data_IF_271020911784
#
_entry.id   IF_271020911784
#
_cell.length_a   1.000
_cell.length_b   1.000
_cell.length_c   1.000
_cell.angle_alpha   90.00
_cell.angle_beta   90.00
_cell.angle_gamma   90.00
#
_symmetry.space_group_name_H-M   'P 1'
#
loop_
_entity.id
_entity.type
_entity.pdbx_description
1 polymer ?
#
# COMPACT_ATOMS: atom_id res chain seq x y z
N UNK A 1 22.10 3.91 -12.24
CA UNK A 1 21.27 2.76 -11.89
C UNK A 1 20.06 2.42 -11.96
N UNK A 2 19.40 1.07 -12.32
CA UNK A 2 18.29 1.31 -13.17
C UNK A 2 17.61 0.83 -11.57
N UNK A 3 16.57 0.93 -11.33
CA UNK A 3 15.80 0.43 -10.22
C UNK A 3 13.85 0.13 -10.24
N UNK A 4 13.65 -0.92 -10.34
CA UNK A 4 12.33 -1.29 -10.72
C UNK A 4 11.76 -1.56 -9.48
N UNK A 5 10.29 -0.72 -9.43
CA UNK A 5 9.46 -0.65 -7.86
C UNK A 5 8.38 -1.10 -8.47
N UNK A 6 7.61 -2.21 -7.94
CA UNK A 6 6.48 -3.25 -8.32
C UNK A 6 5.62 -2.97 -6.80
N UNK A 7 4.55 -3.23 -6.87
CA UNK A 7 3.43 -2.96 -6.77
C UNK A 7 3.15 -4.12 -5.68
N UNK A 8 1.85 -4.40 -4.85
CA UNK A 8 1.51 -4.99 -3.76
C UNK A 8 1.50 -6.97 -4.27
N UNK A 9 2.30 -7.14 -3.54
CA UNK A 9 2.56 -9.08 -3.70
C UNK A 9 1.75 -9.84 -2.89
N UNK A 10 0.69 -10.64 -2.73
CA UNK A 10 0.22 -12.03 -1.99
C UNK A 10 -0.27 -13.14 -2.52
N UNK A 11 0.97 -13.96 -2.22
CA UNK A 11 0.50 -15.46 -3.14
C UNK A 11 0.55 -16.38 -1.93
N UNK A 12 -0.50 -17.55 -2.54
CA UNK A 12 -1.07 -18.77 -1.76
C UNK A 12 -0.47 -19.40 -2.37
N UNK A 13 -0.56 -20.16 -3.45
CA UNK A 13 -0.13 -20.64 -4.76
C UNK A 13 1.35 -19.96 -5.33
N UNK A 14 2.15 -19.80 -5.00
CA UNK A 14 2.93 -19.12 -5.74
C UNK A 14 3.90 -20.48 -6.92
N UNK A 15 3.93 -21.38 -6.91
CA UNK A 15 4.26 -22.87 -7.69
C UNK A 15 3.21 -22.00 -9.22
N UNK A 16 2.21 -21.85 -9.23
CA UNK A 16 0.79 -21.55 -9.95
C UNK A 16 0.79 -20.31 -10.96
N UNK A 17 2.13 -19.56 -10.17
CA UNK A 17 2.01 -18.28 -11.14
C UNK A 17 3.48 -17.63 -11.66
N UNK A 18 3.66 -17.12 -12.63
CA UNK A 18 4.70 -16.42 -13.02
C UNK A 18 5.26 -15.00 -13.60
N UNK A 19 5.87 -14.55 -13.63
CA UNK A 19 6.34 -13.70 -14.57
C UNK A 19 6.68 -13.91 -15.84
N UNK A 20 5.90 -12.88 -16.62
CA UNK A 20 5.64 -12.93 -17.90
C UNK A 20 7.40 -12.46 -18.80
N UNK A 21 7.48 -13.07 -20.06
CA UNK A 21 8.82 -13.15 -20.84
C UNK A 21 9.22 -11.40 -20.77
N UNK A 22 8.00 -10.60 -21.58
CA UNK A 22 8.56 -8.85 -21.54
C UNK A 22 8.83 -8.88 -20.39
N UNK A 23 7.94 -8.58 -19.36
CA UNK A 23 8.00 -8.71 -18.19
C UNK A 23 9.24 -9.11 -17.73
N UNK A 24 9.69 -10.30 -17.48
CA UNK A 24 10.89 -10.52 -16.84
C UNK A 24 12.40 -9.88 -17.67
N UNK A 25 12.06 -9.64 -19.00
CA UNK A 25 13.30 -9.13 -19.31
C UNK A 25 13.50 -7.58 -18.78
N UNK A 26 12.68 -6.80 -18.85
CA UNK A 26 12.45 -5.03 -18.39
C UNK A 26 13.01 -5.57 -16.80
N UNK A 27 12.85 -6.53 -16.04
CA UNK A 27 13.11 -5.87 -14.41
C UNK A 27 14.66 -6.85 -14.36
N UNK A 28 14.64 -7.55 -15.43
CA UNK A 28 16.39 -8.46 -15.41
C UNK A 28 17.10 -7.05 -16.06
N UNK A 29 16.91 -5.78 -16.47
CA UNK A 29 17.50 -5.09 -16.93
C UNK A 29 17.86 -3.82 -15.75
N UNK A 30 17.20 -4.26 -14.89
CA UNK A 30 17.04 -3.45 -13.04
C UNK A 30 18.04 -4.08 -12.25
N UNK A 31 19.14 -3.36 -11.55
CA UNK A 31 19.95 -4.22 -10.93
C UNK A 31 19.21 -4.12 -8.97
N UNK A 32 18.25 -3.25 -8.94
CA UNK A 32 17.64 -3.15 -7.67
C UNK A 32 15.96 -3.03 -8.40
N UNK A 33 15.34 -4.18 -7.38
CA UNK A 33 14.24 -4.81 -7.35
C UNK A 33 13.51 -4.42 -6.50
N UNK A 34 12.58 -3.40 -6.39
CA UNK A 34 11.78 -2.83 -5.05
C UNK A 34 10.69 -3.90 -5.12
N UNK A 35 9.60 -3.85 -4.09
CA UNK A 35 8.60 -5.41 -4.03
C UNK A 35 7.63 -4.93 -2.52
N UNK A 36 6.71 -4.79 -2.62
CA UNK A 36 5.86 -4.84 -1.28
C UNK A 36 5.43 -5.92 -1.04
N UNK A 37 5.79 -6.92 0.03
CA UNK A 37 5.81 -8.31 0.13
C UNK A 37 4.52 -7.90 1.41
N UNK A 38 3.25 -8.44 0.55
CA UNK A 38 2.46 -7.01 1.64
C UNK A 38 1.54 -7.68 2.87
N UNK A 39 1.53 -9.20 2.81
CA UNK A 39 1.10 -10.42 3.84
C UNK A 39 2.22 -11.05 4.47
N UNK A 40 2.02 -11.38 5.82
CA UNK A 40 2.55 -12.28 6.39
C UNK A 40 2.86 -13.68 6.02
N UNK A 41 4.01 -14.79 6.31
CA UNK A 41 4.04 -16.14 5.31
C UNK A 41 3.10 -17.45 6.82
N UNK A 42 2.59 -17.88 6.00
CA UNK A 42 1.87 -18.78 6.59
C UNK A 42 2.50 -19.59 8.44
N UNK A 43 2.44 -19.16 9.36
CA UNK A 43 3.17 -19.89 10.48
C UNK A 43 2.56 -20.88 11.19
N UNK A 44 3.37 -22.36 11.37
CA UNK A 44 2.92 -23.22 12.39
C UNK A 44 2.32 -22.61 13.41
N UNK A 45 1.01 -22.62 14.32
CA UNK A 45 0.47 -22.26 15.59
C UNK A 45 0.35 -20.58 15.96
N UNK A 46 0.60 -19.76 14.73
CA UNK A 46 0.53 -18.40 14.83
C UNK A 46 -0.85 -18.28 14.48
N UNK A 47 -1.60 -17.57 15.46
CA UNK A 47 -2.85 -17.06 15.58
C UNK A 47 -2.80 -15.70 14.85
N UNK A 48 -4.35 -15.95 13.95
CA UNK A 48 -4.45 -14.47 13.41
C UNK A 48 -5.05 -13.92 14.45
N UNK A 49 -4.24 -12.10 14.38
CA UNK A 49 -5.19 -11.22 15.76
C UNK A 49 -6.44 -10.61 15.05
N UNK A 50 -7.09 -9.88 16.01
CA UNK A 50 -7.88 -9.41 16.33
C UNK A 50 -7.71 -7.81 15.57
N UNK A 51 -8.34 -7.32 14.14
CA UNK A 51 -8.12 -6.06 13.09
C UNK A 51 -9.30 -6.24 13.11
N UNK A 52 -9.40 -4.97 12.52
CA UNK A 52 -10.59 -4.26 11.49
C UNK A 52 -10.24 -4.83 9.77
N UNK A 53 -11.00 -4.99 9.21
CA UNK A 53 -10.50 -5.78 7.81
C UNK A 53 -10.58 -7.42 8.03
N UNK A 54 -9.77 -7.66 7.09
CA UNK A 54 -9.31 -9.19 6.64
C UNK A 54 -8.24 -9.58 7.59
N UNK A 55 -7.90 -10.91 7.61
CA UNK A 55 -6.79 -11.11 7.88
C UNK A 55 -6.19 -12.14 6.94
N UNK A 56 -4.78 -12.23 6.97
CA UNK A 56 -4.54 -12.53 5.45
C UNK A 56 -2.79 -13.73 6.11
N UNK A 57 -2.60 -14.04 5.49
CA UNK A 57 -1.29 -15.18 5.61
C UNK A 57 -0.88 -15.32 3.72
N UNK A 58 0.10 -16.04 3.53
CA UNK A 58 0.60 -16.48 2.16
C UNK A 58 1.99 -16.97 2.14
N UNK A 59 1.69 -18.01 1.49
CA UNK A 59 2.50 -19.31 1.56
C UNK A 59 4.28 -18.43 2.00
N UNK A 60 4.84 -19.65 2.73
CA UNK A 60 6.02 -19.28 3.34
C UNK A 60 6.84 -19.42 1.53
N UNK A 61 6.57 -20.39 0.46
CA UNK A 61 7.33 -20.16 -0.60
C UNK A 61 7.20 -18.99 -1.48
N UNK A 62 6.24 -17.82 -1.29
CA UNK A 62 6.18 -16.71 -1.98
C UNK A 62 7.55 -15.90 -1.60
N UNK A 63 8.49 -16.16 -0.70
CA UNK A 63 9.28 -15.17 -0.15
C UNK A 63 10.88 -16.06 -1.51
N UNK A 64 10.71 -17.59 -1.56
CA UNK A 64 11.33 -17.83 -2.50
C UNK A 64 11.27 -17.25 -3.90
N UNK A 65 10.05 -17.18 -4.12
CA UNK A 65 8.90 -17.20 -5.77
C UNK A 65 9.56 -15.68 -5.88
N UNK A 66 9.64 -15.00 -4.91
CA UNK A 66 10.13 -13.13 -5.17
C UNK A 66 11.78 -13.95 -5.35
N UNK A 67 12.67 -13.72 -4.65
CA UNK A 67 13.93 -14.31 -4.86
C UNK A 67 14.55 -15.12 -6.06
N UNK A 68 13.46 -15.66 -6.93
CA UNK A 68 13.69 -16.38 -7.96
C UNK A 68 13.63 -15.10 -9.33
N UNK A 69 12.75 -14.34 -9.07
CA UNK A 69 12.38 -13.30 -9.96
C UNK A 69 13.32 -12.16 -9.69
N UNK A 70 14.58 -12.38 -8.70
CA UNK A 70 15.43 -11.20 -8.19
C UNK A 70 15.38 -9.91 -7.75
N UNK A 71 13.59 -10.21 -7.23
CA UNK A 71 13.80 -9.00 -6.39
C UNK A 71 14.64 -9.39 -4.74
N UNK A 72 15.43 -7.81 -4.36
CA UNK A 72 16.29 -7.49 -3.49
C UNK A 72 15.99 -6.45 -2.74
N UNK A 73 14.91 -5.91 -3.10
CA UNK A 73 14.62 -4.92 -1.95
C UNK A 73 13.54 -5.03 -1.30
N UNK A 74 12.95 -5.73 -0.50
CA UNK A 74 11.47 -5.98 -0.03
C UNK A 74 10.68 -4.99 1.05
N UNK A 75 9.88 -4.29 0.85
CA UNK A 75 9.51 -3.17 2.13
C UNK A 75 8.12 -4.69 2.74
N UNK A 76 8.34 -4.43 4.02
CA UNK A 76 7.08 -5.23 4.69
C UNK A 76 6.22 -3.73 5.44
N UNK A 77 6.76 -2.55 5.24
CA UNK A 77 5.98 -2.04 5.84
C UNK A 77 4.35 -1.46 5.37
N UNK A 78 3.31 -1.82 5.17
CA UNK A 78 2.28 -2.50 5.10
C UNK A 78 1.53 -2.67 6.46
N UNK A 79 0.07 -2.69 6.05
CA UNK A 79 -1.13 -2.86 7.34
C UNK A 79 -1.10 -3.95 7.60
N UNK A 80 -0.98 -5.33 7.16
CA UNK A 80 -1.02 -6.47 6.93
C UNK A 80 0.21 -7.69 7.38
N UNK A 81 1.42 -7.00 7.58
CA UNK A 81 2.78 -7.42 8.25
C UNK A 81 2.23 -8.21 9.35
N UNK A 82 1.50 -7.57 10.60
CA UNK A 82 1.64 -8.22 11.66
C UNK A 82 -0.07 -8.51 12.15
N UNK A 83 -0.41 -9.58 10.17
CA UNK A 83 -1.55 -10.16 10.68
C UNK A 83 -2.23 -11.54 11.42
N UNK A 84 -0.94 -11.94 11.76
CA UNK A 84 -0.34 -13.24 12.24
C UNK A 84 0.57 -13.71 13.56
N UNK A 85 0.43 -11.97 13.81
CA UNK A 85 1.15 -11.37 15.31
C UNK A 85 3.22 -11.12 14.84
N UNK A 86 3.18 -11.26 15.83
CA UNK A 86 5.24 -11.50 15.94
C UNK A 86 5.59 -12.43 15.27
N UNK A 87 4.93 -13.54 15.57
CA UNK A 87 5.46 -15.17 14.79
C UNK A 87 5.31 -14.96 13.65
N UNK A 88 4.45 -14.68 12.84
CA UNK A 88 3.64 -14.83 11.68
C UNK A 88 5.36 -13.50 11.15
N UNK A 89 5.49 -12.06 11.68
CA UNK A 89 6.35 -11.41 11.23
C UNK A 89 7.29 -11.93 10.88
N UNK A 90 8.42 -12.53 12.47
CA UNK A 90 9.44 -13.34 12.77
C UNK A 90 9.93 -14.35 11.96
N UNK A 91 8.88 -14.97 11.32
CA UNK A 91 8.61 -16.11 10.11
C UNK A 91 8.91 -15.43 8.89
N UNK A 92 8.35 -14.62 8.70
CA UNK A 92 8.43 -13.65 7.37
C UNK A 92 9.75 -13.70 7.12
N UNK A 93 10.71 -12.68 8.18
CA UNK A 93 11.93 -11.93 8.51
C UNK A 93 13.14 -13.12 7.94
N UNK A 94 12.36 -14.17 8.63
CA UNK A 94 13.66 -15.33 8.86
C UNK A 94 13.81 -15.96 7.27
N UNK A 95 12.72 -15.16 6.33
CA UNK A 95 12.93 -16.15 5.08
C UNK A 95 13.72 -15.40 4.13
N UNK A 96 13.81 -13.96 4.59
CA UNK A 96 14.85 -12.81 3.53
C UNK A 96 16.09 -12.62 4.38
N UNK A 97 17.33 -13.52 4.27
CA UNK A 97 18.22 -12.81 4.88
C UNK A 97 19.51 -12.50 3.75
N UNK A 98 18.91 -12.61 2.70
CA UNK A 98 19.57 -11.99 1.64
C UNK A 98 19.33 -10.92 0.74
N UNK A 99 18.28 -10.20 1.47
CA UNK A 99 17.86 -9.37 0.92
C UNK A 99 17.62 -7.85 1.42
N UNK A 100 17.64 -6.75 0.76
CA UNK A 100 17.16 -5.46 1.78
C UNK A 100 15.88 -5.39 2.22
N UNK A 101 15.50 -5.11 3.37
CA UNK A 101 14.17 -5.20 3.76
C UNK A 101 13.95 -3.78 4.73
N UNK A 102 12.96 -2.85 4.49
CA UNK A 102 12.70 -1.19 4.67
C UNK A 102 11.74 -1.32 5.25
N UNK A 103 11.63 -0.65 6.69
CA UNK A 103 10.49 0.20 7.05
C UNK A 103 9.62 -0.90 8.21
N UNK A 104 10.44 -2.03 8.91
CA UNK A 104 9.84 -3.14 10.03
C UNK A 104 10.71 -3.13 11.03
N UNK A 105 10.92 -3.26 12.58
CA UNK A 105 11.40 -2.92 13.44
C UNK A 105 11.17 -3.34 14.70
N UNK A 106 12.24 -2.45 15.90
CA UNK A 106 11.51 -2.09 16.96
C UNK A 106 10.80 -0.53 16.90
N UNK A 107 10.66 -0.34 17.80
CA UNK A 107 10.39 1.49 17.89
C UNK A 107 11.29 2.47 17.71
N UNK A 108 12.75 1.76 17.79
CA UNK A 108 13.68 2.78 17.76
C UNK A 108 14.42 2.33 16.20
N UNK A 109 14.14 1.14 15.98
CA UNK A 109 14.79 0.42 13.90
C UNK A 109 13.93 0.54 12.92
N UNK A 110 12.42 0.52 12.89
CA UNK A 110 11.58 0.39 12.18
C UNK A 110 11.63 1.67 10.81
N UNK A 111 12.15 2.76 11.85
CA UNK A 111 12.81 3.79 10.61
C UNK A 111 13.96 3.88 10.44
N UNK A 112 14.49 2.97 10.25
CA UNK A 112 16.05 3.42 10.05
C UNK A 112 15.73 3.24 8.21
N UNK A 113 16.66 3.60 7.96
CA UNK A 113 16.77 3.77 6.73
C UNK A 113 17.86 2.55 6.05
N UNK A 114 16.94 1.52 5.11
CA UNK A 114 17.86 0.26 4.42
C UNK A 114 18.65 0.59 3.37
N UNK A 115 19.82 0.80 3.50
CA UNK A 115 20.68 1.36 1.95
C UNK A 115 21.76 -0.11 1.59
N UNK A 116 21.67 0.47 -0.15
CA UNK A 116 21.90 -0.42 -1.06
C UNK A 116 23.11 0.19 -1.43
N UNK A 117 24.66 -0.60 -1.32
CA UNK A 117 25.74 0.41 -1.96
C UNK A 117 26.02 -0.21 -3.28
N UNK A 118 25.60 0.04 -4.40
CA UNK A 118 25.82 -0.66 -5.96
C UNK A 118 26.37 -0.09 -7.25
N UNK A 119 27.59 -0.35 -7.69
CA UNK A 119 27.87 1.13 -8.91
C UNK A 119 28.30 2.55 -7.81
N UNK A 120 29.13 2.30 -6.94
CA UNK A 120 29.61 3.34 -5.96
C UNK A 120 28.33 4.63 -5.70
N UNK A 121 27.48 4.17 -5.91
CA UNK A 121 25.89 5.02 -5.17
C UNK A 121 25.71 4.14 -4.35
N UNK A 122 24.93 5.03 -2.91
CA UNK A 122 24.36 4.97 -2.00
C UNK A 122 22.76 4.95 -2.10
N UNK A 123 21.88 4.05 -2.23
CA UNK A 123 20.04 4.14 -2.40
C UNK A 123 19.32 3.73 -1.25
N UNK A 124 18.95 4.88 -0.56
CA UNK A 124 18.45 4.52 1.03
C UNK A 124 17.00 4.78 0.06
N UNK A 125 16.70 3.10 1.12
CA UNK A 125 14.91 2.68 1.05
C UNK A 125 13.85 3.31 2.58
N UNK A 126 13.05 3.93 2.40
CA UNK A 126 12.21 3.94 3.82
C UNK A 126 10.69 3.21 3.64
N UNK A 127 10.26 2.03 4.30
CA UNK A 127 9.12 1.92 4.15
C UNK A 127 8.57 2.53 5.00
N UNK A 128 7.18 3.15 4.84
CA UNK A 128 6.38 3.32 5.83
C UNK A 128 4.81 3.48 5.28
N UNK A 129 4.48 3.10 6.43
CA UNK A 129 2.78 2.63 6.60
C UNK A 129 1.92 3.30 7.20
N UNK A 130 0.36 3.39 7.18
CA UNK A 130 -0.54 4.38 7.51
C UNK A 130 -0.45 3.97 8.86
N UNK A 131 -1.40 4.18 10.04
CA UNK A 131 -1.44 3.51 11.37
C UNK A 131 -2.29 2.44 11.22
N UNK A 132 -2.34 1.71 11.63
CA UNK A 132 -3.07 0.24 11.77
C UNK A 132 -2.29 -0.32 13.12
N UNK A 133 -2.71 -1.69 13.14
CA UNK A 133 -2.46 -2.58 14.12
C UNK A 133 -1.15 -2.75 14.00
N UNK A 134 -0.38 -3.12 13.05
CA UNK A 134 1.12 -3.32 13.08
C UNK A 134 2.21 -2.37 13.24
N UNK A 135 1.73 -1.12 13.36
CA UNK A 135 2.43 0.25 13.29
C UNK A 135 3.30 0.04 14.66
N UNK A 136 4.48 0.11 14.65
CA UNK A 136 5.17 0.20 16.30
C UNK A 136 4.81 1.27 17.30
N UNK A 137 4.75 0.92 18.49
CA UNK A 137 4.29 1.94 19.25
C UNK A 137 5.34 2.45 20.70
N UNK A 138 5.34 3.35 20.94
CA UNK A 138 6.11 4.11 22.12
C UNK A 138 6.06 3.58 23.49
N UNK A 139 4.62 2.70 23.32
CA UNK A 139 4.12 2.23 25.10
C UNK A 139 4.77 0.54 25.20
N UNK A 140 5.35 0.44 23.87
CA UNK A 140 5.51 -1.05 23.67
C UNK A 140 6.82 -1.31 22.55
N UNK A 141 7.99 -0.95 22.87
CA UNK A 141 9.29 -0.14 22.66
C UNK A 141 9.89 -1.04 21.57
N UNK A 142 9.79 -2.37 22.30
CA UNK A 142 10.47 -3.12 22.29
C UNK A 142 9.95 -4.77 20.84
N UNK A 143 8.45 -4.18 20.91
CA UNK A 143 7.30 -4.98 19.94
C UNK A 143 7.90 -4.43 18.52
N UNK A 144 8.17 -5.54 17.49
CA UNK A 144 8.16 -5.49 16.29
C UNK A 144 6.78 -4.83 15.66
N UNK A 145 7.55 -4.20 14.70
CA UNK A 145 6.58 -3.57 14.07
C UNK A 145 6.72 -3.05 12.54
N UNK A 146 5.55 -1.93 11.66
CA UNK A 146 5.97 -1.18 10.47
C UNK A 146 5.82 0.29 10.78
N UNK A 147 7.01 0.74 10.45
CA UNK A 147 7.15 2.06 10.36
C UNK A 147 6.15 3.37 10.01
N UNK A 148 5.22 4.02 11.06
CA UNK A 148 3.92 4.85 10.53
C UNK A 148 4.53 6.31 10.06
N UNK A 149 3.99 5.92 9.15
CA UNK A 149 4.01 7.22 8.32
C UNK A 149 4.08 8.98 9.29
N UNK A 150 2.98 8.79 10.26
CA UNK A 150 2.56 10.12 10.74
C UNK A 150 3.69 10.30 11.87
N UNK A 151 4.12 9.16 12.23
CA UNK A 151 5.68 9.54 13.25
C UNK A 151 6.88 10.54 12.98
N UNK A 152 6.58 11.30 13.71
CA UNK A 152 7.74 12.80 13.90
C UNK A 152 9.13 11.56 13.39
N UNK A 153 9.37 10.58 13.57
CA UNK A 153 10.98 9.93 13.38
C UNK A 153 10.95 9.18 11.97
N UNK A 154 9.69 9.67 11.28
CA UNK A 154 9.31 8.94 9.40
C UNK A 154 10.35 10.27 8.59
N UNK A 155 10.31 11.74 9.05
CA UNK A 155 10.28 13.09 8.64
C UNK A 155 11.61 13.12 9.61
N UNK A 156 12.28 13.25 10.47
CA UNK A 156 13.64 13.14 10.49
C UNK A 156 14.87 11.91 10.33
N UNK A 157 14.34 10.98 9.93
CA UNK A 157 15.28 9.73 9.18
C UNK A 157 14.98 10.33 7.45
N UNK A 158 13.81 11.04 7.14
CA UNK A 158 13.85 11.69 5.36
C UNK A 158 15.01 12.48 5.48
N UNK A 159 14.99 13.12 6.56
CA UNK A 159 15.95 14.66 6.76
C UNK A 159 17.47 14.86 6.68
N UNK A 160 17.39 13.52 7.63
CA UNK A 160 19.07 12.90 7.82
C UNK A 160 19.68 11.87 6.58
N UNK A 161 18.51 11.84 5.70
CA UNK A 161 19.36 10.31 4.72
C UNK A 161 20.11 11.21 4.07
N UNK A 162 19.60 12.43 3.40
CA UNK A 162 21.53 13.22 2.37
C UNK A 162 22.66 12.88 3.49
N UNK A 163 22.72 12.62 4.08
CA UNK A 163 24.08 12.82 4.98
C UNK A 163 24.51 11.07 4.57
N UNK A 164 23.38 10.53 4.01
CA UNK A 164 23.67 8.73 4.61
C UNK A 164 23.61 7.83 2.70
N UNK A 165 22.88 8.24 2.26
CA UNK A 165 22.97 8.25 0.89
C UNK A 165 22.91 9.13 -0.45
N UNK A 166 22.87 8.87 -1.30
CA UNK A 166 23.09 9.61 -2.46
C UNK A 166 21.82 9.88 -3.17
N UNK A 167 20.72 9.10 -2.91
CA UNK A 167 19.44 8.86 -3.35
C UNK A 167 18.35 8.58 -2.20
N UNK A 168 17.31 8.96 -2.05
CA UNK A 168 16.37 8.02 -0.98
C UNK A 168 14.83 7.91 -1.70
N UNK A 169 14.40 6.63 -1.44
CA UNK A 169 13.13 6.80 -1.78
C UNK A 169 12.03 6.04 -0.58
N UNK A 170 11.28 6.70 -0.46
CA UNK A 170 9.79 6.73 0.38
C UNK A 170 8.87 5.51 -0.46
N UNK A 171 8.89 4.98 0.74
CA UNK A 171 7.73 3.78 -0.22
C UNK A 171 6.41 3.78 0.91
N UNK A 172 5.66 4.86 0.88
CA UNK A 172 4.32 4.62 1.79
C UNK A 172 3.36 3.45 1.15
N UNK A 173 2.79 2.67 2.10
CA UNK A 173 2.03 2.08 1.83
C UNK A 173 0.40 2.99 2.58
N UNK A 174 -0.07 3.27 2.08
CA UNK A 174 -1.28 3.81 2.32
C UNK A 174 -2.41 4.57 1.66
N UNK A 175 -3.42 4.80 2.08
CA UNK A 175 -4.67 5.50 0.81
C UNK A 175 -5.60 4.77 1.36
N UNK A 176 -7.02 4.94 0.04
CA UNK A 176 -8.48 4.53 0.76
C UNK A 176 -8.47 3.61 0.07
N UNK A 177 -8.49 2.47 0.23
CA UNK A 177 -8.99 0.99 -0.60
C UNK A 177 -10.14 1.68 -2.28
N UNK A 178 -9.55 0.75 -3.51
CA UNK A 178 -10.30 0.83 -4.19
C UNK A 178 -10.32 2.36 -4.52
N UNK A 179 -9.95 3.12 -4.43
CA UNK A 179 -9.93 4.75 -4.95
C UNK A 179 -8.68 5.22 -5.47
N UNK A 180 -9.08 5.81 -7.19
CA UNK A 180 -7.89 5.78 -8.24
C UNK A 180 -7.51 7.02 -8.12
N UNK A 181 -7.88 7.98 -6.80
CA UNK A 181 -7.38 8.83 -6.54
C UNK A 181 -6.61 9.43 -4.99
N UNK A 182 -5.71 10.48 -5.09
CA UNK A 182 -5.00 10.46 -3.75
C UNK A 182 -5.88 11.36 -2.58
N UNK A 183 -6.37 11.30 -1.55
CA UNK A 183 -6.51 12.33 -0.79
C UNK A 183 -5.74 13.49 -0.55
N UNK A 184 -5.84 14.84 -0.58
CA UNK A 184 -5.24 16.63 -0.15
C UNK A 184 -4.09 15.87 0.95
N UNK A 185 -4.52 15.10 1.97
CA UNK A 185 -3.75 15.33 2.83
C UNK A 185 -2.87 14.05 2.51
N UNK A 186 -2.54 13.08 1.37
CA UNK A 186 -1.49 11.83 0.69
C UNK A 186 -0.51 12.87 0.26
N UNK A 187 -1.24 13.62 -0.62
CA UNK A 187 -0.66 14.25 -1.63
C UNK A 187 0.18 15.99 -0.93
N UNK A 188 -0.43 16.35 -0.32
CA UNK A 188 0.22 17.17 0.45
C UNK A 188 1.75 16.95 0.96
N UNK A 189 1.03 15.46 1.94
CA UNK A 189 2.40 14.79 2.56
C UNK A 189 3.58 14.03 2.02
N UNK A 190 2.82 13.69 0.83
CA UNK A 190 3.90 13.16 -0.26
C UNK A 190 4.79 13.82 -0.50
N UNK A 191 4.44 15.26 -1.41
CA UNK A 191 5.13 16.18 -1.23
C UNK A 191 6.14 17.01 -0.23
N UNK A 192 5.58 16.62 0.94
CA UNK A 192 6.49 17.11 2.13
C UNK A 192 7.86 16.50 2.11
N UNK A 193 8.00 14.98 1.58
CA UNK A 193 9.05 14.02 1.77
C UNK A 193 10.02 14.52 0.89
N UNK A 194 9.49 15.08 -0.52
CA UNK A 194 10.38 15.70 -1.18
C UNK A 194 11.20 16.64 -0.38
N UNK A 195 10.58 17.70 -0.08
CA UNK A 195 10.86 19.15 0.54
C UNK A 195 11.52 18.71 1.38
N UNK A 196 11.53 17.81 2.45
CA UNK A 196 12.06 16.98 3.52
C UNK A 196 13.59 16.09 2.84
N UNK A 197 13.89 16.33 1.35
CA UNK A 197 15.20 15.51 0.88
C UNK A 197 15.05 14.36 0.26
N UNK A 198 13.82 13.57 0.31
CA UNK A 198 13.73 12.48 -0.42
C UNK A 198 13.77 12.72 -2.21
N UNK A 199 14.57 11.88 -2.73
CA UNK A 199 14.77 11.92 -4.48
C UNK A 199 13.47 11.25 -5.31
N UNK A 200 12.40 10.47 -4.25
CA UNK A 200 10.86 10.30 -4.95
C UNK A 200 10.16 9.59 -4.20
N UNK A 201 8.83 9.16 -4.09
CA UNK A 201 8.09 8.60 -3.20
C UNK A 201 7.16 7.41 -4.27
N UNK A 202 7.25 6.45 -4.05
CA UNK A 202 7.15 5.82 -4.58
C UNK A 202 5.83 4.77 -3.69
N UNK A 203 4.39 4.85 -3.98
CA UNK A 203 3.21 4.21 -3.06
C UNK A 203 3.01 3.51 -3.17
N UNK A 204 2.33 2.30 -2.37
CA UNK A 204 0.81 1.24 -2.45
C UNK A 204 -0.08 1.31 -1.53
N UNK A 205 -0.97 0.66 -1.58
CA UNK A 205 -2.04 0.13 -0.49
C UNK A 205 -3.40 0.27 -0.85
N UNK A 206 -3.72 1.30 -2.00
CA UNK A 206 -5.29 1.23 -2.24
C UNK A 206 -5.87 0.25 -3.53
N UNK A 207 -4.71 -0.47 -3.87
CA UNK A 207 -4.90 -2.21 -4.56
C UNK A 207 -5.67 -1.84 -6.13
N UNK A 208 -5.26 -0.15 -6.22
CA UNK A 208 -5.66 -0.32 -7.57
C UNK A 208 -4.57 1.12 -7.91
N UNK A 209 -3.66 1.50 -9.16
CA UNK A 209 -3.23 2.43 -10.14
C UNK A 209 -3.55 4.02 -9.12
N UNK A 210 -2.39 4.54 -8.99
CA UNK A 210 -3.11 6.17 -8.94
C UNK A 210 -2.60 7.09 -9.46
N UNK A 211 -2.67 8.43 -10.26
CA UNK A 211 -2.07 9.05 -10.97
C UNK A 211 -0.43 9.14 -10.20
N UNK A 212 0.40 9.81 -11.30
CA UNK A 212 2.04 10.22 -11.16
C UNK A 212 1.99 11.59 -11.00
N UNK A 213 3.00 12.39 -10.37
CA UNK A 213 3.66 14.13 -10.52
C UNK A 213 4.76 14.15 -10.78
N UNK A 214 5.12 15.01 -10.76
CA UNK A 214 6.63 15.51 -11.03
C UNK A 214 6.88 16.56 -9.82
N UNK A 215 7.03 16.49 -8.54
CA UNK A 215 7.24 17.53 -7.68
C UNK A 215 8.58 18.04 -7.54
N UNK A 216 8.91 19.54 -7.81
CA UNK A 216 10.32 19.27 -7.25
C UNK A 216 11.68 19.31 -7.96
N UNK A 217 11.03 18.61 -9.20
CA UNK A 217 12.12 17.60 -10.14
C UNK A 217 12.11 15.52 -9.84
N UNK A 218 11.14 15.12 -9.39
CA UNK A 218 11.35 13.98 -8.09
C UNK A 218 9.89 13.54 -8.29
N UNK A 219 9.32 12.16 -8.91
CA UNK A 219 8.67 11.61 -9.20
C UNK A 219 7.75 11.63 -7.81
N UNK A 220 6.58 11.58 -8.03
CA UNK A 220 5.74 11.12 -6.63
C UNK A 220 4.55 10.07 -7.13
N UNK A 221 4.53 8.86 -7.11
CA UNK A 221 3.63 7.70 -7.79
C UNK A 221 2.62 7.66 -6.39
N UNK A 222 1.53 7.77 -6.65
CA UNK A 222 0.65 7.78 -5.60
C UNK A 222 -0.38 6.53 -4.99
N UNK A 223 0.05 5.56 -6.07
CA UNK A 223 -0.32 3.96 -5.76
C UNK A 223 0.00 3.48 -6.98
N UNK A 224 1.30 2.09 -6.79
CA UNK A 224 1.28 1.37 -7.93
C UNK A 224 0.30 0.15 -8.47
N UNK A 225 -0.74 -0.07 -7.42
CA UNK A 225 -1.36 -1.14 -7.30
C UNK A 225 -1.29 -2.24 -7.02
N UNK A 226 -1.23 -3.59 -7.80
CA UNK A 226 -1.13 -4.89 -7.41
C UNK A 226 -0.36 -5.15 -8.04
N UNK A 227 1.02 -5.29 -7.62
CA UNK A 227 1.86 -6.51 -8.65
C UNK A 227 1.69 -7.96 -8.84
N UNK A 228 0.70 -8.98 -8.00
CA UNK A 228 0.50 -10.21 -7.87
C UNK A 228 -0.16 -10.09 -6.61
N UNK A 229 -1.80 -10.14 -6.76
CA UNK A 229 -2.33 -10.38 -5.77
C UNK A 229 -3.18 -11.66 -5.93
N UNK A 230 -3.73 -12.50 -5.27
CA UNK A 230 -4.10 -13.53 -5.62
C UNK A 230 -5.43 -13.87 -4.32
N UNK A 231 -6.37 -13.56 -5.42
CA UNK A 231 -7.67 -13.68 -4.59
C UNK A 231 -8.32 -15.37 -4.98
N UNK A 232 -9.07 -16.00 -3.92
CA UNK A 232 -9.53 -17.22 -3.28
C UNK A 232 -10.90 -17.14 -4.76
N UNK A 233 -11.89 -15.95 -5.13
CA UNK A 233 -13.04 -15.93 -5.60
C UNK A 233 -12.73 -14.75 -6.62
N UNK A 234 -12.47 -14.87 -7.95
CA UNK A 234 -12.08 -13.91 -9.14
C UNK A 234 -13.61 -13.68 -8.93
N UNK A 235 -14.44 -13.10 -8.83
CA UNK A 235 -15.90 -12.94 -8.81
C UNK A 235 -15.52 -11.19 -9.52
N UNK A 236 -15.68 -11.06 -10.91
CA UNK A 236 -15.41 -9.84 -11.53
C UNK A 236 -14.19 -9.39 -11.95
N UNK A 237 -13.95 -9.10 -12.19
CA UNK A 237 -12.71 -8.96 -13.77
C UNK A 237 -12.71 -7.43 -13.21
N UNK A 238 -12.09 -7.13 -12.23
CA UNK A 238 -12.11 -5.87 -12.08
C UNK A 238 -10.47 -5.33 -12.54
N UNK A 239 -10.93 -4.78 -13.97
CA UNK A 239 -9.27 -4.58 -14.43
C UNK A 239 -8.52 -3.57 -13.62
N UNK A 240 -9.02 -2.90 -12.58
CA UNK A 240 -8.15 -1.91 -11.95
C UNK A 240 -7.22 -2.78 -11.13
N UNK A 241 -8.49 -3.81 -10.62
CA UNK A 241 -7.22 -4.64 -9.62
C UNK A 241 -6.38 -5.38 -10.02
N UNK A 242 -6.14 -5.55 -10.90
CA UNK A 242 -5.31 -6.44 -11.34
C UNK A 242 -4.43 -5.94 -12.40
N UNK A 243 -4.84 -4.55 -13.30
CA UNK A 243 -3.83 -3.42 -13.66
C UNK A 243 -2.65 -3.26 -12.05
N UNK A 244 -1.41 -2.47 -12.81
CA UNK A 244 -0.31 -2.38 -12.03
C UNK A 244 0.45 -1.32 -12.62
N UNK A 245 1.17 -0.14 -11.90
CA UNK A 245 2.56 0.27 -12.54
C UNK A 245 3.90 0.00 -12.40
N UNK A 246 4.28 -0.67 -13.11
CA UNK A 246 5.61 -0.78 -13.07
C UNK A 246 6.60 0.56 -13.21
N UNK A 247 7.36 1.25 -12.41
CA UNK A 247 7.74 2.53 -12.28
C UNK A 247 9.71 1.65 -12.43
N UNK A 248 9.91 2.16 -13.24
CA UNK A 248 11.61 1.77 -13.52
C UNK A 248 12.34 3.93 -13.23
N UNK A 249 13.53 3.60 -12.46
CA UNK A 249 13.72 4.93 -12.27
C UNK A 249 15.19 5.00 -12.40
N UNK A 250 15.57 5.70 -13.03
CA UNK A 250 17.14 5.89 -13.00
C UNK A 250 17.92 6.98 -12.26
N UNK A 251 18.18 5.99 -10.86
CA UNK A 251 18.99 6.68 -10.03
C UNK A 251 19.93 8.26 -10.27
N UNK A 252 20.79 7.64 -11.71
CA UNK A 252 21.98 9.06 -11.59
C UNK A 252 21.19 10.31 -11.77
N UNK A 253 19.66 10.54 -12.41
CA UNK A 253 19.03 11.73 -13.03
C UNK A 253 17.78 11.82 -12.67
N UNK A 254 17.16 10.79 -11.91
CA UNK A 254 15.51 10.75 -11.78
C UNK A 254 14.97 10.79 -12.62
N UNK A 255 15.51 10.10 -13.64
CA UNK A 255 14.20 10.13 -14.63
C UNK A 255 13.58 8.58 -14.65
N UNK A 256 12.25 8.69 -14.60
CA UNK A 256 11.24 7.27 -14.83
C UNK A 256 10.49 7.32 -16.04
N UNK A 257 10.01 6.18 -15.69
CA UNK A 257 9.32 4.89 -16.62
C UNK A 257 8.12 4.55 -16.35
N UNK A 258 7.10 4.71 -16.67
CA UNK A 258 5.72 4.16 -16.30
C UNK A 258 4.89 3.23 -17.22
N UNK A 259 5.32 1.65 -16.92
CA UNK A 259 5.23 0.87 -17.51
C UNK A 259 3.98 0.04 -17.20
N UNK A 260 2.63 -0.01 -17.72
CA UNK A 260 1.29 -1.05 -17.24
C UNK A 260 1.58 -2.12 -17.72
N UNK A 261 1.14 -3.13 -16.19
CA UNK A 261 1.06 -4.30 -16.22
C UNK A 261 0.33 -5.07 -15.74
N UNK A 262 -0.27 -5.98 -15.90
CA UNK A 262 -1.66 -6.73 -15.66
C UNK A 262 -1.74 -8.35 -15.60
N UNK A 263 -1.94 -8.71 -14.48
CA UNK A 263 -2.17 -9.79 -14.01
C UNK A 263 -3.14 -10.51 -14.76
N UNK A 264 -3.20 -11.79 -15.39
CA UNK A 264 -4.07 -12.67 -16.14
C UNK A 264 -4.52 -13.70 -14.95
N UNK A 265 -5.52 -13.61 -14.76
CA UNK A 265 -5.82 -14.35 -13.71
C UNK A 265 -6.26 -15.82 -14.04
N UNK A 266 -6.62 -16.06 -15.39
CA UNK A 266 -6.63 -17.54 -16.19
C UNK A 266 -5.19 -18.20 -16.95
N UNK A 267 -4.12 -17.30 -17.31
CA UNK A 267 -2.56 -17.37 -17.24
C UNK A 267 -1.88 -17.99 -16.21
N UNK A 268 -2.60 -17.08 -14.87
CA UNK A 268 -1.55 -17.37 -13.66
C UNK A 268 -0.07 -16.06 -13.99
N UNK A 269 -0.29 -15.01 -14.59
CA UNK A 269 0.71 -14.30 -15.41
C UNK A 269 0.52 -13.40 -15.31
N UNK A 270 2.03 -12.50 -14.29
CA UNK A 270 1.45 -10.97 -14.41
C UNK A 270 2.52 -10.04 -15.90
N UNK A 271 2.17 -9.85 -16.27
CA UNK A 271 2.83 -9.32 -18.23
C UNK A 271 2.73 -7.67 -18.53
N UNK A 272 3.74 -7.30 -18.88
CA UNK A 272 3.65 -6.04 -19.56
C UNK A 272 2.03 -5.90 -20.33
N UNK A 273 1.18 -4.55 -20.26
CA UNK A 273 0.03 -4.50 -20.80
C UNK A 273 0.05 -3.19 -21.42
N UNK A 274 1.27 -2.68 -22.10
CA UNK A 274 1.31 -1.76 -22.23
C UNK A 274 0.26 -1.57 -23.88
N UNK A 275 -0.82 -0.97 -23.79
CA UNK A 275 -1.71 -0.74 -25.12
C UNK A 275 -2.28 0.59 -24.86
N UNK A 276 -3.44 0.73 -25.92
CA UNK A 276 -3.80 2.42 -26.27
C UNK A 276 -4.51 1.89 -24.99
N UNK A 277 -5.52 1.36 -24.63
CA UNK A 277 -6.71 1.32 -23.49
C UNK A 277 -5.88 1.60 -22.01
N UNK A 278 -4.54 0.78 -21.72
CA UNK A 278 -4.11 0.87 -20.85
C UNK A 278 -3.39 2.06 -20.96
N UNK A 279 -2.53 2.40 -21.82
CA UNK A 279 -2.37 4.30 -21.86
C UNK A 279 -3.19 5.26 -21.65
N UNK A 280 -4.57 5.20 -22.11
CA UNK A 280 -5.15 5.86 -21.88
C UNK A 280 -5.43 6.02 -20.48
N UNK A 281 -6.10 5.25 -19.83
CA UNK A 281 -5.81 4.79 -18.45
C UNK A 281 -4.81 5.40 -17.50
N UNK A 282 -3.75 5.78 -17.81
CA UNK A 282 -2.50 5.75 -16.96
C UNK A 282 -2.79 7.17 -17.42
N UNK A 283 -2.90 7.42 -18.84
CA UNK A 283 -3.01 9.42 -18.94
C UNK A 283 -4.13 9.94 -17.90
N UNK A 284 -5.27 8.98 -17.98
CA UNK A 284 -6.53 9.75 -17.37
C UNK A 284 -6.04 9.80 -15.70
N UNK A 285 -5.55 9.13 -15.12
CA UNK A 285 -4.72 9.27 -13.71
C UNK A 285 -4.18 10.61 -13.13
N UNK A 286 -2.98 10.56 -14.18
CA UNK A 286 -2.56 11.77 -14.29
C UNK A 286 -3.20 13.33 -14.19
N UNK A 287 -4.29 12.99 -15.47
CA UNK A 287 -4.98 14.59 -15.43
C UNK A 287 -6.12 14.59 -14.11
N UNK A 288 -6.51 13.14 -13.30
CA UNK A 288 -7.26 13.67 -12.50
C UNK A 288 -6.40 14.47 -11.54
N UNK A 289 -5.23 14.38 -11.43
CA UNK A 289 -4.28 15.00 -10.32
C UNK A 289 -3.97 16.82 -10.72
N UNK A 290 -4.72 17.59 -12.24
CA UNK A 290 -4.76 18.06 -12.30
C UNK A 290 -5.79 19.21 -11.73
N UNK A 291 -5.32 20.23 -10.99
CA UNK A 291 -6.32 21.41 -10.50
C UNK A 291 -7.95 21.38 -10.57
N UNK A 292 -7.99 21.52 -11.98
CA UNK A 292 -9.35 21.63 -12.38
C UNK A 292 -10.28 20.65 -12.02
N UNK A 293 -9.87 19.50 -12.26
CA UNK A 293 -10.31 17.96 -12.26
C UNK A 293 -9.90 17.90 -10.87
N UNK A 294 -9.46 17.85 -9.81
CA UNK A 294 -9.17 17.06 -8.83
C UNK A 294 -9.99 17.34 -7.66
N UNK A 295 -10.56 18.92 -7.90
CA UNK A 295 -11.09 19.02 -6.94
C UNK A 295 -12.50 18.33 -6.85
N UNK A 296 -13.12 18.21 -8.12
CA UNK A 296 -14.28 18.04 -8.87
C UNK A 296 -14.48 16.44 -8.67
N UNK A 297 -13.52 15.66 -8.76
CA UNK A 297 -13.42 14.16 -8.88
C UNK A 297 -13.15 13.97 -7.25
N UNK A 298 -12.68 14.50 -6.64
CA UNK A 298 -12.23 14.24 -5.03
C UNK A 298 -13.51 14.53 -4.20
N UNK A 299 -14.57 15.69 -4.69
CA UNK A 299 -15.72 15.49 -4.12
C UNK A 299 -16.91 14.59 -4.34
N UNK A 300 -16.59 13.74 -5.59
CA UNK A 300 -17.58 12.85 -6.56
C UNK A 300 -17.37 11.63 -5.50
N UNK A 301 -16.04 11.59 -5.33
CA UNK A 301 -15.30 10.12 -4.36
C UNK A 301 -15.78 10.02 -3.19
N UNK A 302 -15.62 11.24 -2.33
CA UNK A 302 -16.28 11.26 -1.34
C UNK A 302 -17.95 11.17 -1.18
N UNK A 303 -18.86 11.56 -1.75
CA UNK A 303 -19.94 11.62 -1.83
C UNK A 303 -20.52 10.04 -1.71
N UNK A 304 -19.61 8.90 -2.74
CA UNK A 304 -19.70 8.34 -2.64
C UNK A 304 -19.24 7.19 -1.23
N UNK A 305 -18.24 7.52 -0.88
CA UNK A 305 -17.97 7.02 0.69
C UNK A 305 -19.02 7.70 1.71
N UNK A 306 -19.57 8.63 1.62
CA UNK A 306 -20.32 9.04 2.23
C UNK A 306 -21.15 8.13 3.29
N UNK A 307 -21.83 7.11 2.49
CA UNK A 307 -22.75 6.12 2.95
C UNK A 307 -22.01 4.73 3.82
N UNK A 308 -21.00 4.83 3.53
CA UNK A 308 -19.99 3.63 4.13
C UNK A 308 -20.03 4.56 5.68
N UNK A 309 -19.24 5.91 5.55
CA UNK A 309 -18.64 6.17 6.87
C UNK A 309 -19.93 6.37 7.65
N UNK A 310 -20.73 7.21 7.60
CA UNK A 310 -21.68 7.81 8.06
C UNK A 310 -22.27 6.72 8.98
N UNK A 311 -22.71 5.41 7.63
CA UNK A 311 -23.02 4.26 8.69
C UNK A 311 -22.34 3.54 9.48
N UNK A 312 -20.72 3.60 9.35
CA UNK A 312 -20.22 3.35 10.61
C UNK A 312 -20.03 3.97 11.58
N UNK A 313 -19.96 5.14 11.74
CA UNK A 313 -20.13 5.73 12.42
C UNK A 313 -21.31 6.08 13.64
N UNK A 314 -21.99 5.98 13.12
CA UNK A 314 -24.03 5.66 13.63
C UNK A 314 -23.42 4.38 14.43
N UNK A 315 -23.21 3.40 14.05
CA UNK A 315 -23.38 2.51 14.01
C UNK A 315 -22.53 1.62 15.08
N UNK A 316 -21.33 2.67 15.70
CA UNK A 316 -20.12 2.29 16.37
C UNK A 316 -19.76 1.57 16.02
N UNK A 317 -19.16 1.31 14.54
CA UNK A 317 -17.93 0.76 13.99
C UNK A 317 -18.68 -0.25 13.87
N UNK A 318 -19.79 -0.68 13.75
CA UNK A 318 -20.52 -2.47 13.85
C UNK A 318 -20.59 -2.78 12.47
N UNK A 319 -19.91 -3.42 11.64
CA UNK A 319 -19.78 -3.54 10.42
C UNK A 319 -21.05 -5.22 10.28
N UNK A 320 -21.98 -4.84 9.07
CA UNK A 320 -22.79 -5.65 9.06
C UNK A 320 -22.48 -6.98 8.29
N UNK A 321 -22.19 -8.26 8.78
CA UNK A 321 -22.65 -9.23 7.99
C UNK A 321 -23.40 -9.78 6.70
N UNK A 322 -22.77 -9.58 6.15
CA UNK A 322 -22.91 -9.65 4.74
C UNK A 322 -24.06 -10.31 3.83
N UNK A 323 -25.45 -10.29 2.86
CA UNK A 323 -25.72 -10.84 2.10
C UNK A 323 -26.96 -11.79 2.53
N UNK A 324 -26.88 -12.08 3.78
CA UNK A 324 -27.81 -13.80 4.15
C UNK A 324 -29.32 -13.18 4.65
N UNK A 325 -29.82 -12.29 4.66
CA UNK A 325 -30.99 -11.92 5.12
C UNK A 325 -31.99 -10.51 5.49
N UNK A 326 -31.59 -10.09 3.85
CA UNK A 326 -32.43 -8.80 3.94
C UNK A 326 -34.03 -8.53 4.41
N UNK A 327 -34.57 -9.58 4.17
CA UNK A 327 -36.08 -9.61 5.05
C UNK A 327 -35.91 -9.82 6.47
N UNK A 328 -35.39 -10.44 6.90
CA UNK A 328 -35.06 -11.03 8.20
C UNK A 328 -34.77 -9.83 8.96
N UNK A 329 -33.71 -8.88 8.33
CA UNK A 329 -33.16 -7.52 8.50
C UNK A 329 -34.17 -6.46 9.20
N UNK A 330 -35.17 -5.95 7.54
CA UNK A 330 -36.54 -5.18 7.79
C UNK A 330 -37.51 -5.27 9.08
N UNK A 331 -37.46 -6.56 8.92
CA UNK A 331 -38.21 -7.42 10.22
C UNK A 331 -37.77 -6.79 11.35
N UNK A 332 -36.59 -7.48 11.95
CA UNK A 332 -36.28 -6.90 12.92
C UNK A 332 -36.00 -5.55 13.42
N UNK A 333 -35.64 -4.67 12.19
CA UNK A 333 -35.63 -3.16 12.21
C UNK A 333 -36.76 -2.24 13.28
N UNK A 334 -37.70 -3.14 12.24
CA UNK A 334 -39.25 -2.62 12.74
C UNK A 334 -39.48 -3.32 14.23
N UNK A 335 -38.55 -4.13 14.70
CA UNK A 335 -39.26 -4.91 15.77
C UNK A 335 -38.76 -3.88 16.89
N UNK A 336 -37.38 -3.02 16.51
CA UNK A 336 -36.48 -2.53 17.75
C UNK A 336 -35.46 -3.30 18.36
N UNK A 337 -35.54 -4.84 18.00
CA UNK A 337 -34.50 -5.49 18.72
C UNK A 337 -33.18 -5.68 18.71
N UNK A 338 -32.62 -4.51 17.57
CA UNK A 338 -30.95 -5.43 17.28
C UNK A 338 -30.22 -3.49 17.45
N UNK A 339 -30.00 -3.23 17.99
CA UNK A 339 -28.68 -1.90 18.16
C UNK A 339 -27.40 -2.93 17.16
N UNK A 340 -27.19 -2.94 16.21
CA UNK A 340 -25.99 -3.35 15.83
C UNK A 340 -24.85 -2.91 17.11
N UNK A 341 -24.35 -4.23 17.68
CA UNK A 341 -23.12 -4.42 18.80
C UNK A 341 -22.17 -3.30 18.20
N UNK A 342 -21.31 -1.84 18.80
CA UNK A 342 -20.14 -1.52 18.50
C UNK A 342 -19.24 -2.68 18.04
N UNK A 343 -18.25 -2.26 17.02
CA UNK A 343 -17.16 -3.18 17.14
C UNK A 343 -16.15 -1.98 17.63
N UNK A 344 -15.72 -1.96 18.42
CA UNK A 344 -14.62 -1.10 19.02
C UNK A 344 -12.94 -1.16 18.37
N UNK A 345 -13.08 -2.22 17.88
CA UNK A 345 -11.96 -2.55 16.82
C UNK A 345 -11.95 -1.79 15.81
N UNK A 346 -12.96 -2.03 14.79
CA UNK A 346 -13.27 -0.99 13.81
C UNK A 346 -13.44 0.10 14.01
N UNK A 347 -14.04 0.84 15.09
CA UNK A 347 -14.20 1.77 15.38
C UNK A 347 -12.88 2.42 15.66
N UNK A 348 -12.19 1.82 16.15
CA UNK A 348 -10.65 2.30 16.53
C UNK A 348 -9.80 2.88 15.37
N UNK A 349 -10.23 2.04 14.38
CA UNK A 349 -9.62 1.93 13.32
C UNK A 349 -9.24 3.34 12.55
N UNK A 350 -11.42 3.44 12.46
CA UNK A 350 -11.71 4.95 11.87
C UNK A 350 -11.06 6.19 12.52
N UNK A 351 -10.70 6.19 13.64
CA UNK A 351 -10.21 6.85 14.08
C UNK A 351 -8.47 6.82 14.12
N UNK A 352 -7.38 5.95 14.12
CA UNK A 352 -5.92 5.60 14.14
C UNK A 352 -5.93 5.87 12.94
N UNK A 353 -6.55 5.30 11.53
CA UNK A 353 -5.49 5.37 10.08
C UNK A 353 -6.26 6.87 9.61
N UNK A 354 -5.11 6.97 9.09
CA UNK A 354 -5.08 8.63 8.36
C UNK A 354 -5.99 8.39 7.75
N UNK A 355 -6.15 7.39 7.30
CA UNK A 355 -7.12 7.70 5.55
C UNK A 355 -8.70 7.66 6.04
N UNK A 356 -9.05 6.57 6.87
CA UNK A 356 -10.25 6.86 7.64
C UNK A 356 -10.62 8.30 7.86
N UNK A 357 -9.61 8.43 9.09
CA UNK A 357 -9.54 9.33 10.20
C UNK A 357 -9.91 10.83 9.35
N UNK A 358 -8.92 11.15 8.17
CA UNK A 358 -9.01 12.39 7.06
C UNK A 358 -10.42 12.29 6.45
N UNK A 359 -10.83 10.95 5.95
CA UNK A 359 -11.99 10.91 5.18
C UNK A 359 -13.19 11.31 6.37
N UNK A 360 -13.52 10.53 7.45
CA UNK A 360 -14.56 10.96 8.16
C UNK A 360 -14.34 12.67 8.39
N UNK A 361 -13.21 13.27 8.82
CA UNK A 361 -13.17 14.37 9.39
C UNK A 361 -13.71 15.38 8.55
N UNK A 362 -13.43 15.31 7.18
CA UNK A 362 -14.11 16.01 5.82
C UNK A 362 -15.56 15.57 5.39
N UNK A 363 -16.45 14.56 5.99
CA UNK A 363 -17.42 14.39 6.21
C UNK A 363 -18.38 14.97 6.99
N UNK A 364 -17.57 15.19 8.46
CA UNK A 364 -18.28 15.87 9.44
C UNK A 364 -17.87 17.06 9.35
N UNK A 365 -16.71 17.81 9.26
CA UNK A 365 -17.03 19.10 9.04
C UNK A 365 -17.92 20.09 8.19
N UNK A 366 -18.28 19.56 6.96
CA UNK A 366 -20.11 19.74 6.48
C UNK A 366 -19.66 21.68 5.67
N UNK A 367 -18.64 21.97 6.37
CA UNK A 367 -18.33 23.68 5.83
C UNK A 367 -17.30 23.38 4.34
N UNK A 368 -16.77 22.34 4.37
CA UNK A 368 -15.64 21.81 3.35
C UNK A 368 -16.90 21.34 2.32
N UNK A 369 -17.83 21.97 2.17
CA UNK A 369 -18.83 21.90 0.78
C UNK A 369 -17.69 22.48 0.07
N UNK A 370 -16.72 21.38 -0.46
CA UNK A 370 -15.51 21.44 -1.70
C UNK A 370 -15.86 23.40 -2.92
N UNK A 371 -15.15 24.13 -1.99
CA UNK A 371 -15.74 25.61 -2.92
C UNK A 371 -13.88 25.34 -2.86
#
# INVERSE_FOLDING_TARGET
>A
MKIAFCGDLMLKTPELHKVGPNLKKLLNQCELRVINFEVPVETEGAVGIHKSGPVHCQSPMAAEWIKNNGFNVITLANNHALDYGQEGLLKTLSLFNDVTITGIGTYQSAYNLSIVERNDEKIGFLGLTHKEWGCVDVLNPEVLGTACVSSPKAIKTIMDAKSKADRLYVLPHAGVENIDIPLPEWRELYQSFIDFGASGVIASHPHVPQGYEVYNGCPIIYSMGNFLFERPNPEEKSFTFYLSLLVIINSTDNNFEIIPICYDYEKKEVEVADNEETRDYVKRLVELLSDEHYTTVLEKTFEELIPFYKRNMIAGGAMSDTKKNRIKKFIKLVLGKRVLKPDQVHLLNLFQCESHRWTMMRLLDGSKKFK
#
